data_IF_497799674914
#
_entry.id   IF_497799674914
#
_cell.length_a   1.000
_cell.length_b   1.000
_cell.length_c   1.000
_cell.angle_alpha   90.00
_cell.angle_beta   90.00
_cell.angle_gamma   90.00
#
_symmetry.space_group_name_H-M   'P 1'
#
loop_
_entity.id
_entity.type
_entity.pdbx_description
1 polymer ?
#
# COMPACT_ATOMS: atom_id res chain seq x y z
N UNK A 1 -66.81 -7.77 -63.15
CA UNK A 1 -66.07 -8.65 -61.84
C UNK A 1 -64.28 -8.52 -61.99
N UNK A 2 -63.77 -7.70 -61.47
CA UNK A 2 -62.57 -8.08 -61.08
C UNK A 2 -61.91 -7.56 -59.39
N UNK A 3 -61.59 -8.53 -59.21
CA UNK A 3 -60.99 -8.81 -57.65
C UNK A 3 -60.32 -7.93 -57.06
N UNK A 4 -60.06 -7.20 -56.44
CA UNK A 4 -58.55 -6.84 -55.60
C UNK A 4 -58.35 -7.63 -54.24
N UNK A 5 -57.19 -7.99 -54.62
CA UNK A 5 -56.60 -8.54 -52.98
C UNK A 5 -55.62 -7.48 -52.15
N UNK A 6 -55.98 -7.53 -51.31
CA UNK A 6 -55.62 -6.81 -50.16
C UNK A 6 -54.21 -7.64 -49.87
N UNK A 7 -52.68 -7.30 -49.95
CA UNK A 7 -51.75 -8.53 -48.95
C UNK A 7 -51.70 -7.25 -47.47
N UNK A 8 -51.81 -8.14 -46.83
CA UNK A 8 -51.73 -7.56 -45.13
C UNK A 8 -50.11 -7.92 -44.51
N UNK A 9 -49.41 -6.91 -44.87
CA UNK A 9 -47.96 -7.20 -43.95
C UNK A 9 -48.12 -7.00 -42.80
N UNK A 10 -47.22 -8.33 -42.00
CA UNK A 10 -47.02 -8.02 -40.64
C UNK A 10 -45.64 -7.51 -40.51
N UNK A 11 -45.59 -6.69 -39.74
CA UNK A 11 -44.35 -5.84 -39.36
C UNK A 11 -43.98 -6.61 -38.04
N UNK A 12 -42.86 -7.75 -38.27
CA UNK A 12 -41.98 -7.72 -36.97
C UNK A 12 -40.85 -7.02 -36.44
N UNK A 13 -41.57 -6.36 -35.15
CA UNK A 13 -40.94 -5.56 -34.70
C UNK A 13 -39.55 -6.52 -33.50
N UNK A 14 -38.27 -6.24 -34.27
CA UNK A 14 -37.10 -6.80 -33.42
C UNK A 14 -37.01 -5.69 -32.28
N UNK A 15 -37.00 -6.51 -30.71
CA UNK A 15 -36.80 -5.98 -29.96
C UNK A 15 -35.44 -5.91 -29.65
N UNK A 16 -34.77 -5.47 -30.19
CA UNK A 16 -32.72 -5.17 -30.00
C UNK A 16 -33.08 -4.62 -27.70
N UNK A 17 -32.63 -5.95 -27.18
CA UNK A 17 -32.62 -5.99 -25.63
C UNK A 17 -31.13 -4.93 -26.05
N UNK A 18 -31.19 -3.78 -25.08
CA UNK A 18 -29.74 -3.38 -24.57
C UNK A 18 -29.43 -4.18 -23.71
N UNK A 19 -28.65 -5.22 -23.54
CA UNK A 19 -27.78 -5.38 -22.67
C UNK A 19 -26.80 -4.34 -21.52
N UNK A 20 -27.47 -3.65 -20.43
CA UNK A 20 -26.64 -3.25 -20.00
C UNK A 20 -25.74 -4.01 -19.39
N UNK A 21 -24.38 -4.28 -19.54
CA UNK A 21 -23.33 -5.04 -18.85
C UNK A 21 -23.21 -4.43 -17.14
N UNK A 22 -23.71 -4.29 -16.44
CA UNK A 22 -23.27 -4.04 -15.33
C UNK A 22 -21.92 -3.05 -15.42
N UNK A 23 -21.45 -1.88 -15.47
CA UNK A 23 -20.37 -0.93 -15.12
C UNK A 23 -19.70 -1.50 -14.17
N UNK A 24 -18.43 -2.25 -14.38
CA UNK A 24 -17.47 -2.28 -13.27
C UNK A 24 -17.19 -1.19 -13.23
N UNK A 25 -16.68 -1.17 -12.08
CA UNK A 25 -15.69 0.05 -11.28
C UNK A 25 -14.41 -0.32 -11.59
N UNK A 26 -14.33 0.28 -12.83
CA UNK A 26 -12.05 0.38 -13.18
C UNK A 26 -12.02 1.21 -12.29
N UNK A 27 -10.26 0.60 -12.55
CA UNK A 27 -9.51 1.62 -11.45
C UNK A 27 -8.32 2.21 -12.54
N UNK A 28 -7.83 3.18 -12.33
CA UNK A 28 -7.08 3.75 -13.21
C UNK A 28 -5.47 4.24 -12.34
N UNK A 29 -4.70 3.94 -13.05
CA UNK A 29 -2.99 3.90 -12.05
C UNK A 29 -2.55 5.46 -12.59
N UNK A 30 -2.10 6.15 -11.11
CA UNK A 30 -1.12 7.66 -12.11
C UNK A 30 0.55 7.02 -11.30
N UNK A 31 1.21 7.21 -12.01
CA UNK A 31 2.31 7.06 -11.65
C UNK A 31 2.86 8.56 -11.29
N UNK A 32 3.13 8.44 -9.80
CA UNK A 32 3.75 10.19 -9.09
C UNK A 32 5.03 10.48 -9.32
N UNK A 33 5.51 9.41 -8.59
CA UNK A 33 7.37 9.53 -8.24
C UNK A 33 7.85 7.83 -8.94
N UNK A 34 8.90 7.87 -9.81
CA UNK A 34 10.27 7.28 -10.09
C UNK A 34 11.06 7.58 -9.77
N UNK A 35 12.62 6.52 -10.47
CA UNK A 35 13.98 7.32 -10.41
C UNK A 35 13.98 6.96 -11.88
N UNK A 36 13.28 6.15 -12.43
CA UNK A 36 13.41 6.02 -14.19
C UNK A 36 11.79 6.68 -15.14
N UNK A 37 12.72 7.37 -16.05
CA UNK A 37 11.75 8.51 -17.03
C UNK A 37 10.84 7.33 -17.81
N UNK A 38 10.98 6.19 -17.80
CA UNK A 38 10.06 5.43 -18.64
C UNK A 38 8.71 4.69 -18.17
N UNK A 39 8.69 4.87 -17.16
CA UNK A 39 7.42 4.93 -16.15
C UNK A 39 6.66 6.57 -16.40
N UNK A 40 6.96 7.46 -17.00
CA UNK A 40 6.56 8.69 -16.79
C UNK A 40 5.89 9.22 -15.98
N UNK A 41 6.90 9.47 -14.64
CA UNK A 41 6.16 9.95 -13.74
C UNK A 41 6.31 11.51 -13.32
N UNK A 42 5.15 12.32 -12.30
CA UNK A 42 4.96 13.33 -12.70
C UNK A 42 6.14 14.01 -11.91
N UNK A 43 7.39 13.58 -11.19
CA UNK A 43 8.39 13.58 -10.51
C UNK A 43 9.38 12.27 -10.93
N UNK A 44 10.63 12.73 -11.28
CA UNK A 44 11.74 12.29 -11.33
C UNK A 44 12.68 12.46 -10.22
N UNK A 45 13.16 11.25 -9.15
CA UNK A 45 13.60 11.47 -8.09
C UNK A 45 14.76 9.97 -7.71
N UNK A 46 16.16 10.39 -7.86
CA UNK A 46 16.94 9.42 -7.92
C UNK A 46 17.34 8.70 -6.81
N UNK A 47 16.35 9.02 -5.74
CA UNK A 47 16.59 8.19 -4.52
C UNK A 47 15.23 7.09 -4.49
N UNK A 48 14.28 7.33 -5.45
CA UNK A 48 13.12 6.76 -5.18
C UNK A 48 13.52 5.31 -6.08
N UNK A 49 13.92 4.47 -4.94
CA UNK A 49 14.29 3.03 -6.04
C UNK A 49 14.35 2.04 -4.89
N UNK A 50 13.66 0.58 -5.54
CA UNK A 50 13.05 -0.09 -4.85
C UNK A 50 12.04 0.47 -3.60
N UNK A 51 10.89 0.72 -4.02
CA UNK A 51 9.98 2.41 -3.23
C UNK A 51 9.57 0.81 -2.55
N UNK A 52 9.45 0.33 -1.25
CA UNK A 52 9.33 -0.47 -0.32
C UNK A 52 7.55 -0.18 0.41
N UNK A 53 7.60 0.56 1.44
CA UNK A 53 6.59 1.09 2.26
C UNK A 53 5.89 2.57 2.49
N UNK A 54 4.77 3.06 2.64
CA UNK A 54 4.80 3.93 2.73
C UNK A 54 3.86 4.29 4.21
N UNK A 55 4.40 5.63 4.81
CA UNK A 55 3.57 6.08 6.48
C UNK A 55 3.13 7.91 5.68
N UNK A 56 1.77 8.03 6.04
CA UNK A 56 1.23 9.02 6.61
C UNK A 56 1.11 9.56 7.67
N UNK A 57 0.94 10.60 8.17
CA UNK A 57 0.48 11.22 9.16
C UNK A 57 -1.31 11.11 9.44
N UNK A 58 -2.43 11.07 10.12
CA UNK A 58 -3.74 11.35 9.94
C UNK A 58 -4.14 12.52 9.83
N UNK A 59 -4.93 13.03 9.43
CA UNK A 59 -5.19 14.20 8.82
C UNK A 59 -5.57 15.56 10.29
N UNK A 60 -4.84 16.17 10.67
CA UNK A 60 -4.53 17.42 11.77
C UNK A 60 -4.02 16.92 12.39
N UNK A 61 -2.58 16.11 11.76
CA UNK A 61 -1.36 16.04 12.36
C UNK A 61 -0.17 17.02 11.75
N UNK A 62 -1.08 17.58 10.02
CA UNK A 62 0.60 18.09 9.25
C UNK A 62 1.12 16.80 8.40
N UNK A 63 2.16 16.81 7.60
CA UNK A 63 2.92 16.37 7.35
C UNK A 63 3.20 15.87 5.89
N UNK A 64 3.76 14.46 5.37
CA UNK A 64 4.25 14.25 4.35
C UNK A 64 3.65 12.88 4.21
N UNK A 65 3.82 12.53 2.77
CA UNK A 65 4.26 11.03 2.52
C UNK A 65 5.81 10.87 2.58
N UNK A 66 5.63 9.42 3.50
CA UNK A 66 7.06 9.30 4.12
C UNK A 66 7.13 7.58 3.13
N UNK A 67 8.31 7.84 1.78
CA UNK A 67 7.95 6.89 0.94
C UNK A 67 9.20 6.26 1.42
N UNK A 68 9.45 5.06 2.11
CA UNK A 68 10.92 4.20 1.90
C UNK A 68 11.19 3.97 0.72
N UNK A 69 12.51 3.61 0.36
CA UNK A 69 13.56 3.33 -0.46
C UNK A 69 14.30 2.55 -0.15
N UNK A 70 14.26 1.20 -0.29
CA UNK A 70 15.10 0.17 -0.16
C UNK A 70 16.55 0.34 -0.28
N UNK A 71 17.08 0.68 -1.63
CA UNK A 71 18.17 0.35 -1.92
C UNK A 71 18.86 1.59 -1.91
N UNK A 72 18.35 2.66 -1.90
CA UNK A 72 18.89 4.15 -1.54
C UNK A 72 18.91 4.25 -0.02
N UNK A 73 18.56 3.58 0.63
CA UNK A 73 18.72 4.05 2.40
C UNK A 73 17.51 4.86 2.75
N UNK A 74 17.44 5.32 1.86
CA UNK A 74 16.39 6.75 2.65
C UNK A 74 14.90 6.67 2.68
N UNK A 75 14.52 7.58 3.65
CA UNK A 75 13.06 7.90 3.00
C UNK A 75 12.34 9.05 2.73
N UNK A 76 12.22 9.11 1.32
CA UNK A 76 11.86 10.67 0.75
C UNK A 76 10.67 10.92 1.46
N UNK A 77 10.19 12.14 1.10
CA UNK A 77 8.94 13.08 1.47
C UNK A 77 8.31 14.21 0.64
N UNK A 78 7.20 13.75 0.59
CA UNK A 78 6.45 14.27 -0.55
C UNK A 78 4.69 15.00 0.22
N UNK A 79 4.23 16.28 -0.79
CA UNK A 79 3.20 16.39 -0.09
C UNK A 79 1.89 17.15 -1.41
N UNK A 80 0.97 16.74 -1.06
CA UNK A 80 -0.13 17.11 -1.79
C UNK A 80 -0.70 15.94 -2.53
N UNK A 81 -1.00 15.82 -3.90
CA UNK A 81 -2.05 14.77 -4.70
C UNK A 81 -3.74 15.15 -3.82
N UNK A 82 -3.88 16.11 -3.78
CA UNK A 82 -5.32 16.79 -2.85
C UNK A 82 -5.82 17.95 -2.93
N UNK A 83 -6.99 17.59 -3.45
CA UNK A 83 -7.46 19.29 -3.45
C UNK A 83 -7.85 19.48 -4.88
N UNK A 84 -7.16 18.75 -5.88
CA UNK A 84 -6.56 19.48 -6.76
C UNK A 84 -5.03 20.12 -6.80
N UNK A 85 -4.22 20.06 -5.81
CA UNK A 85 -2.67 20.45 -5.73
C UNK A 85 -2.37 19.08 -6.07
N UNK A 86 -1.05 19.19 -6.88
CA UNK A 86 -0.47 18.41 -7.25
C UNK A 86 0.82 17.65 -6.37
N UNK A 87 0.98 16.76 -6.59
CA UNK A 87 2.47 16.14 -5.87
C UNK A 87 3.37 17.14 -5.65
N UNK A 88 4.37 17.44 -4.46
CA UNK A 88 5.65 17.85 -4.56
C UNK A 88 6.21 18.02 -3.47
N UNK A 89 7.55 18.19 -3.53
CA UNK A 89 8.41 18.12 -2.54
C UNK A 89 8.82 19.47 -1.71
N UNK A 90 8.69 19.88 -0.57
CA UNK A 90 8.91 20.79 0.57
C UNK A 90 10.64 21.00 0.80
N UNK A 91 10.70 21.72 1.75
CA UNK A 91 12.13 21.90 2.31
C UNK A 91 12.63 20.36 3.05
N UNK A 92 11.66 19.36 3.52
CA UNK A 92 12.21 18.40 3.91
C UNK A 92 12.26 17.10 2.80
N UNK A 93 12.99 17.21 2.30
CA UNK A 93 13.16 15.98 0.68
C UNK A 93 13.37 14.58 1.01
N UNK A 94 14.17 14.37 2.35
CA UNK A 94 14.54 12.98 2.74
C UNK A 94 15.17 12.82 3.90
N UNK A 95 15.26 11.82 4.39
CA UNK A 95 16.05 11.23 5.58
C UNK A 95 16.60 9.89 5.70
N UNK A 96 17.97 9.89 5.72
CA UNK A 96 18.63 8.60 5.86
C UNK A 96 18.54 7.65 6.90
N UNK A 97 18.12 6.13 6.34
CA UNK A 97 18.00 5.36 7.18
C UNK A 97 19.87 4.48 7.07
N UNK A 98 19.95 4.60 8.97
CA UNK A 98 21.32 4.13 9.02
C UNK A 98 21.31 2.48 8.83
N UNK A 99 22.54 1.94 7.97
CA UNK A 99 22.81 0.89 8.24
C UNK A 99 23.05 -0.27 9.50
N UNK A 100 22.81 -1.41 9.71
CA UNK A 100 23.55 -1.92 11.10
C UNK A 100 24.82 -2.06 11.33
N UNK A 101 24.42 -1.27 12.75
CA UNK A 101 26.05 -1.04 13.08
C UNK A 101 27.66 -1.94 12.98
N UNK A 102 27.01 -3.48 12.68
CA UNK A 102 28.07 -4.29 12.43
C UNK A 102 28.07 -4.39 11.06
N UNK A 103 27.36 -4.02 9.91
CA UNK A 103 27.70 -3.39 8.31
C UNK A 103 28.90 -2.90 8.19
N UNK A 104 29.58 -3.17 6.89
CA UNK A 104 30.58 -2.75 6.37
C UNK A 104 30.64 -1.50 5.98
N UNK A 105 32.17 -0.57 6.85
CA UNK A 105 32.29 0.80 6.33
C UNK A 105 31.42 1.07 5.18
N UNK A 106 30.62 2.36 4.85
CA UNK A 106 30.07 2.78 3.81
C UNK A 106 28.83 2.19 2.81
N UNK A 107 28.58 0.98 3.97
CA UNK A 107 26.99 0.60 3.51
C UNK A 107 25.81 1.27 3.99
N UNK A 108 24.96 1.85 2.92
CA UNK A 108 23.77 1.89 3.13
C UNK A 108 22.91 1.07 4.12
N UNK A 109 22.10 1.41 4.70
CA UNK A 109 20.88 1.32 5.38
C UNK A 109 19.90 0.29 4.38
N UNK A 110 19.53 -0.83 4.29
CA UNK A 110 18.13 -1.27 3.54
C UNK A 110 16.93 -1.54 4.29
N UNK A 111 15.85 -0.23 4.72
CA UNK A 111 14.86 -0.02 5.09
C UNK A 111 13.67 -0.93 4.36
N UNK A 112 12.96 -0.77 5.21
CA UNK A 112 11.90 -1.89 4.36
C UNK A 112 10.55 -1.19 5.09
N UNK A 113 9.67 -1.88 6.38
CA UNK A 113 8.49 -1.62 6.75
C UNK A 113 8.74 -0.38 7.79
N UNK A 114 7.80 0.69 7.66
CA UNK A 114 7.86 1.74 8.62
C UNK A 114 6.44 2.22 9.40
N UNK A 115 6.75 3.07 10.51
CA UNK A 115 5.59 3.35 11.51
C UNK A 115 5.33 4.57 11.67
N UNK A 116 4.16 5.13 11.55
CA UNK A 116 4.13 6.77 12.35
C UNK A 116 3.55 6.81 13.60
N UNK A 117 4.06 7.16 14.45
CA UNK A 117 2.95 7.03 15.78
C UNK A 117 2.78 8.59 16.38
N UNK A 118 1.32 8.42 16.87
CA UNK A 118 0.87 9.91 16.97
C UNK A 118 1.36 10.01 18.24
N UNK A 119 2.08 9.71 18.96
CA UNK A 119 2.23 9.55 20.74
C UNK A 119 2.67 10.59 21.26
N UNK A 120 2.15 11.34 22.21
CA UNK A 120 3.05 12.46 22.89
C UNK A 120 4.34 12.30 23.55
N UNK A 121 4.39 10.95 23.94
CA UNK A 121 5.80 10.65 25.01
C UNK A 121 6.07 9.24 25.17
N UNK A 122 5.38 8.75 24.31
CA UNK A 122 6.34 7.03 23.92
C UNK A 122 7.39 7.16 22.97
N UNK A 123 8.13 6.22 23.81
CA UNK A 123 9.69 5.99 22.55
C UNK A 123 10.64 7.27 22.33
N UNK A 124 10.48 7.73 23.65
CA UNK A 124 11.62 8.91 23.75
C UNK A 124 13.12 8.65 23.08
N UNK A 125 13.40 9.67 22.28
CA UNK A 125 14.41 9.55 21.61
C UNK A 125 15.39 11.05 22.39
N UNK A 126 16.74 10.98 21.63
CA UNK A 126 17.90 11.75 21.38
C UNK A 126 18.76 11.68 20.63
N UNK A 127 18.44 12.69 19.64
CA UNK A 127 19.00 12.87 18.68
C UNK A 127 19.89 14.03 17.93
N UNK A 128 21.07 13.50 17.40
CA UNK A 128 21.55 14.98 16.75
C UNK A 128 21.00 15.50 15.69
N UNK A 129 20.84 16.85 15.47
CA UNK A 129 20.81 17.47 13.86
C UNK A 129 21.22 16.59 13.05
N UNK A 130 22.62 16.24 13.23
CA UNK A 130 23.57 15.84 11.69
C UNK A 130 24.34 15.26 12.75
N UNK A 131 24.94 14.17 12.40
CA UNK A 131 25.96 13.22 13.12
C UNK A 131 26.98 13.49 12.30
N UNK A 132 27.46 14.21 11.40
CA UNK A 132 28.51 14.87 10.48
C UNK A 132 28.73 15.95 10.74
N UNK A 133 27.89 16.78 11.61
CA UNK A 133 27.92 18.06 12.05
C UNK A 133 27.74 18.08 14.06
N UNK A 134 27.87 17.80 15.00
CA UNK A 134 27.67 17.50 16.30
C UNK A 134 27.43 19.09 16.56
N UNK A 135 28.27 20.17 16.28
CA UNK A 135 28.32 21.18 16.70
C UNK A 135 26.53 22.07 16.38
N UNK A 136 25.49 21.79 15.69
CA UNK A 136 24.21 21.71 15.76
C UNK A 136 23.75 21.42 16.41
N UNK A 137 23.91 20.40 17.51
CA UNK A 137 23.53 20.00 19.08
C UNK A 137 22.52 18.47 18.65
N UNK A 138 21.91 18.64 19.75
CA UNK A 138 20.69 17.13 19.66
C UNK A 138 19.27 17.87 20.05
N UNK A 139 18.22 17.40 19.83
CA UNK A 139 17.01 17.26 20.11
C UNK A 139 16.19 15.92 20.65
N UNK A 140 15.36 16.40 21.76
CA UNK A 140 15.00 14.78 22.41
C UNK A 140 12.96 15.30 22.31
N UNK A 141 12.89 13.96 21.98
CA UNK A 141 11.35 14.24 22.07
C UNK A 141 11.16 12.81 21.70
N UNK A 142 9.26 12.76 22.04
CA UNK A 142 8.93 11.02 21.29
C UNK A 142 9.07 10.77 20.10
N UNK A 143 9.30 9.78 19.64
CA UNK A 143 9.74 9.07 18.18
C UNK A 143 8.35 9.21 17.54
N UNK A 144 8.53 9.77 16.36
CA UNK A 144 7.11 9.98 15.50
C UNK A 144 7.39 8.87 14.55
N UNK A 145 8.71 8.66 14.16
CA UNK A 145 8.74 7.64 12.62
C UNK A 145 9.67 6.53 13.02
N UNK A 146 9.60 5.49 13.12
CA UNK A 146 10.32 4.10 12.87
C UNK A 146 10.58 3.37 11.86
N UNK A 147 11.39 3.21 11.42
CA UNK A 147 11.51 2.21 10.39
C UNK A 147 12.91 1.05 10.59
N UNK A 148 12.30 -0.55 10.13
CA UNK A 148 13.00 -1.58 10.17
C UNK A 148 14.04 -1.67 8.71
N UNK A 149 14.62 -2.63 8.96
CA UNK A 149 15.62 -2.87 8.37
C UNK A 149 15.92 -4.32 7.67
N UNK A 150 16.50 -4.75 6.85
CA UNK A 150 16.68 -6.11 6.25
C UNK A 150 18.11 -6.82 7.23
N UNK A 151 19.12 -5.75 7.51
CA UNK A 151 19.74 -5.98 8.54
C UNK A 151 19.65 -6.43 9.80
N UNK A 152 18.64 -5.81 10.20
CA UNK A 152 17.65 -6.56 11.62
C UNK A 152 18.02 -5.59 12.58
N UNK A 153 18.02 -3.86 12.07
CA UNK A 153 17.98 -2.82 13.45
C UNK A 153 16.35 -2.52 13.09
N UNK A 154 16.11 -1.75 14.08
CA UNK A 154 14.96 -0.75 14.02
C UNK A 154 15.24 0.65 14.58
N UNK A 155 14.81 1.66 13.93
CA UNK A 155 15.59 2.93 13.89
C UNK A 155 14.44 3.92 14.09
N UNK A 156 14.51 4.97 14.83
CA UNK A 156 13.49 6.29 15.39
C UNK A 156 13.77 7.03 14.65
N UNK A 157 13.17 8.34 14.43
CA UNK A 157 13.00 9.55 13.97
C UNK A 157 12.33 10.57 14.89
N UNK A 158 12.69 11.42 15.45
CA UNK A 158 11.73 12.75 15.97
C UNK A 158 12.07 13.97 15.30
N UNK A 159 10.90 14.40 15.66
CA UNK A 159 10.80 16.49 15.10
C UNK A 159 10.27 16.49 16.27
N UNK A 160 10.97 18.21 17.12
CA UNK A 160 10.50 19.16 17.93
C UNK A 160 10.23 20.27 17.27
N UNK A 161 8.71 20.66 17.45
CA UNK A 161 8.49 22.21 17.47
C UNK A 161 9.42 23.01 18.44
N UNK A 162 9.41 24.42 17.56
CA UNK A 162 10.66 24.90 18.21
C UNK A 162 9.59 26.81 17.88
N UNK A 163 10.08 27.94 18.18
CA UNK A 163 9.42 29.25 18.39
C UNK A 163 10.18 29.26 16.84
N UNK A 164 10.91 28.96 16.13
CA UNK A 164 11.39 29.55 15.13
C UNK A 164 11.22 28.27 13.77
N UNK A 165 9.93 27.29 14.34
CA UNK A 165 9.56 26.12 13.35
C UNK A 165 9.83 24.69 13.51
N UNK A 166 10.21 24.14 13.18
CA UNK A 166 10.60 22.57 13.59
C UNK A 166 12.06 21.75 13.11
N UNK A 167 12.44 21.82 14.26
CA UNK A 167 13.63 20.83 14.62
C UNK A 167 13.74 19.53 13.79
N UNK A 168 14.51 19.31 12.52
CA UNK A 168 14.42 17.81 11.99
C UNK A 168 16.06 17.10 11.98
N UNK A 169 16.08 16.24 12.80
CA UNK A 169 17.80 15.05 11.87
C UNK A 169 17.30 15.24 10.83
N UNK A 170 18.58 14.57 10.53
CA UNK A 170 18.94 14.55 9.05
C UNK A 170 18.94 12.99 8.69
N UNK A 171 19.20 12.23 9.89
CA UNK A 171 19.11 10.98 10.04
C UNK A 171 18.39 10.15 10.80
N UNK A 172 17.63 9.06 10.92
CA UNK A 172 17.10 8.11 11.70
C UNK A 172 18.72 7.62 12.77
N UNK A 173 17.84 7.32 14.03
CA UNK A 173 18.99 6.93 15.44
C UNK A 173 18.17 5.36 15.34
N UNK A 174 19.66 4.18 15.58
CA UNK A 174 19.29 3.04 15.73
C UNK A 174 18.82 2.43 17.12
N UNK A 175 17.81 2.42 17.44
CA UNK A 175 17.10 1.76 18.84
C UNK A 175 17.17 0.76 19.15
N UNK A 176 16.87 0.06 18.31
CA UNK A 176 17.46 -1.85 18.44
C UNK A 176 18.58 -2.24 17.24
N UNK A 177 19.56 -3.00 17.81
CA UNK A 177 20.38 -3.54 17.20
C UNK A 177 20.07 -5.17 17.53
N UNK A 178 18.89 -6.10 16.40
CA UNK A 178 19.49 -7.59 16.07
C UNK A 178 20.16 -7.98 15.34
N UNK A 179 21.11 -7.04 14.65
CA UNK A 179 22.28 -7.52 13.82
C UNK A 179 23.29 -8.56 14.04
N UNK A 180 23.44 -9.63 13.78
CA UNK A 180 24.91 -10.08 14.03
C UNK A 180 25.27 -10.48 12.75
N UNK A 181 26.48 -9.40 12.51
CA UNK A 181 27.30 -9.93 11.74
C UNK A 181 28.16 -11.04 12.10
N UNK A 182 27.82 -12.11 11.25
CA UNK A 182 29.20 -13.25 10.95
C UNK A 182 30.10 -12.82 10.71
N UNK A 183 30.98 -13.02 11.96
CA UNK A 183 32.42 -12.83 11.80
C UNK A 183 33.15 -13.18 10.53
N UNK A 184 33.27 -12.60 9.52
CA UNK A 184 34.01 -13.02 8.06
C UNK A 184 35.12 -13.74 8.32
N UNK A 185 35.39 -14.45 9.44
CA UNK A 185 36.37 -15.32 9.61
C UNK A 185 36.26 -16.78 9.39
N UNK A 186 34.67 -16.97 9.06
CA UNK A 186 34.44 -18.57 9.32
C UNK A 186 33.54 -18.61 7.65
N UNK A 187 34.45 -18.92 6.95
CA UNK A 187 34.23 -19.45 5.53
C UNK A 187 33.95 -20.53 5.39
N UNK A 188 33.01 -21.09 6.08
CA UNK A 188 32.75 -22.43 6.56
C UNK A 188 31.20 -22.80 6.99
N UNK A 189 30.34 -21.73 7.79
CA UNK A 189 29.39 -21.78 8.70
C UNK A 189 28.25 -21.20 8.21
N UNK A 190 27.16 -21.84 7.31
CA UNK A 190 26.13 -21.71 7.08
C UNK A 190 25.30 -21.47 8.15
N UNK A 191 26.17 -21.78 9.29
CA UNK A 191 25.09 -21.29 10.85
C UNK A 191 25.35 -19.99 11.49
N UNK A 192 25.86 -18.73 10.79
CA UNK A 192 26.08 -17.12 10.77
C UNK A 192 24.24 -16.23 10.44
N UNK A 193 23.68 -17.46 10.15
CA UNK A 193 22.43 -16.49 9.41
C UNK A 193 21.37 -16.42 10.72
N UNK A 194 21.97 -15.94 11.96
CA UNK A 194 21.21 -15.86 13.17
C UNK A 194 20.47 -14.15 13.23
N UNK A 195 20.78 -13.24 12.30
CA UNK A 195 20.27 -12.36 12.76
C UNK A 195 18.80 -11.94 11.71
N UNK A 196 18.34 -11.14 12.32
CA UNK A 196 16.49 -10.64 12.36
C UNK A 196 16.81 -10.15 10.78
N UNK A 197 15.97 -10.48 9.78
CA UNK A 197 15.53 -9.94 8.57
C UNK A 197 14.20 -9.27 8.27
N UNK A 198 13.87 -8.15 9.28
CA UNK A 198 12.74 -7.48 9.09
C UNK A 198 12.34 -7.28 7.59
N UNK A 199 11.20 -7.60 7.52
CA UNK A 199 10.41 -7.18 6.23
C UNK A 199 9.45 -6.13 6.29
N UNK A 200 8.44 -5.81 7.32
CA UNK A 200 7.52 -5.32 7.59
C UNK A 200 7.54 -5.00 9.48
N UNK A 201 6.70 -3.45 10.00
CA UNK A 201 6.53 -3.34 10.62
C UNK A 201 5.36 -2.71 11.13
N UNK A 202 4.23 -2.67 12.32
CA UNK A 202 3.88 -2.08 12.78
C UNK A 202 3.31 -1.76 14.29
N UNK A 203 2.91 -0.97 14.94
CA UNK A 203 2.50 -0.05 16.41
C UNK A 203 1.37 0.11 16.49
N UNK A 204 1.21 -0.29 18.06
CA UNK A 204 -0.09 0.37 18.69
C UNK A 204 -0.31 2.02 18.38
N UNK A 205 -2.18 2.39 18.65
CA UNK A 205 -2.31 3.45 18.73
C UNK A 205 -2.83 3.44 20.38
N UNK A 206 -2.41 2.87 21.21
CA UNK A 206 -3.04 3.23 22.62
C UNK A 206 -2.67 4.36 23.52
N UNK A 207 -3.57 4.66 24.10
CA UNK A 207 -3.28 5.90 24.80
C UNK A 207 -1.95 5.85 25.51
N UNK A 208 -1.33 4.99 25.91
CA UNK A 208 -0.24 4.71 26.76
C UNK A 208 0.54 3.43 26.07
N UNK A 209 1.87 3.33 26.79
CA UNK A 209 1.96 2.09 26.70
C UNK A 209 2.19 1.24 25.70
N UNK A 210 2.79 2.03 24.33
CA UNK A 210 2.47 1.27 23.21
C UNK A 210 3.47 0.47 22.55
N UNK A 211 3.27 -0.06 22.00
CA UNK A 211 4.03 -1.38 21.48
C UNK A 211 4.49 -1.25 19.85
N UNK A 212 6.03 -1.72 19.49
CA UNK A 212 6.50 -2.01 18.05
C UNK A 212 6.18 -3.39 17.84
N UNK A 213 6.20 -3.50 16.42
CA UNK A 213 6.01 -4.68 16.41
C UNK A 213 7.35 -4.47 14.53
N UNK A 214 7.90 -6.25 14.50
CA UNK A 214 8.48 -6.60 12.93
C UNK A 214 8.43 -7.76 13.03
N UNK A 215 7.75 -8.10 11.29
CA UNK A 215 8.13 -9.23 10.72
C UNK A 215 9.75 -9.62 10.67
N UNK A 216 9.67 -10.61 11.22
CA UNK A 216 11.02 -11.16 11.01
C UNK A 216 10.79 -12.45 10.06
N UNK A 217 11.81 -12.35 8.69
CA UNK A 217 11.67 -13.34 8.26
C UNK A 217 12.95 -14.02 7.62
N UNK A 218 13.71 -14.08 8.82
CA UNK A 218 15.17 -14.86 8.88
C UNK A 218 14.36 -16.17 8.91
N UNK A 219 15.20 -16.87 8.20
CA UNK A 219 15.48 -18.67 7.89
C UNK A 219 14.80 -19.09 9.40
N UNK A 220 15.73 -18.63 10.23
CA UNK A 220 16.03 -19.33 11.97
C UNK A 220 15.18 -19.21 12.76
N UNK A 221 14.66 -17.70 12.49
CA UNK A 221 14.36 -17.71 14.01
C UNK A 221 12.89 -16.53 13.88
N UNK A 222 12.23 -16.58 12.23
CA UNK A 222 11.08 -16.52 11.85
C UNK A 222 10.27 -16.17 12.97
N UNK A 223 9.31 -14.95 12.84
CA UNK A 223 8.12 -14.73 14.03
C UNK A 223 7.96 -12.85 13.96
N UNK A 224 7.37 -12.76 14.90
CA UNK A 224 7.16 -11.11 15.29
C UNK A 224 7.86 -10.73 16.46
N UNK A 225 8.81 -9.81 16.34
CA UNK A 225 9.53 -9.17 17.47
C UNK A 225 8.44 -8.16 18.47
N UNK A 226 8.50 -7.52 19.38
CA UNK A 226 8.01 -7.41 19.83
C UNK A 226 8.65 -5.81 20.37
N UNK A 227 8.54 -4.59 20.42
CA UNK A 227 9.06 -3.95 21.80
C UNK A 227 8.23 -3.05 22.54
N UNK A 228 8.08 -2.46 23.60
CA UNK A 228 7.85 -1.32 24.38
C UNK A 228 7.94 -0.30 24.10
N UNK A 229 7.40 0.66 24.74
CA UNK A 229 7.71 1.77 24.82
C UNK A 229 8.95 2.89 24.96
N UNK A 230 9.66 1.71 25.71
CA UNK A 230 11.03 1.90 26.16
C UNK A 230 12.18 1.22 25.20
N UNK A 231 11.81 0.86 24.04
CA UNK A 231 12.43 -0.27 23.38
C UNK A 231 13.21 -1.65 24.16
N UNK A 232 12.01 -2.17 25.39
CA UNK A 232 13.19 -3.63 25.38
C UNK A 232 11.92 -4.67 24.63
N UNK A 233 12.61 -5.01 24.47
CA UNK A 233 12.42 -6.48 23.80
C UNK A 233 11.73 -7.30 25.14
N UNK A 234 10.07 -8.04 24.43
CA UNK A 234 9.05 -8.12 25.15
C UNK A 234 8.68 -9.50 24.86
N UNK A 235 8.95 -9.47 23.35
CA UNK A 235 8.43 -10.72 22.52
C UNK A 235 8.13 -12.02 22.81
N UNK A 236 8.63 -12.46 23.93
CA UNK A 236 8.55 -14.07 25.14
C UNK A 236 7.22 -14.02 25.71
N UNK A 237 6.61 -12.33 25.45
CA UNK A 237 5.66 -12.28 26.73
C UNK A 237 4.32 -12.84 25.16
N UNK A 238 4.62 -12.56 23.87
CA UNK A 238 3.34 -12.75 22.93
C UNK A 238 3.55 -13.98 22.28
N UNK A 239 2.48 -14.68 21.95
CA UNK A 239 2.40 -16.23 20.82
C UNK A 239 2.66 -15.47 19.51
N UNK A 240 1.95 -14.80 18.81
CA UNK A 240 2.15 -14.99 17.29
C UNK A 240 2.15 -16.51 16.67
N UNK A 241 1.07 -17.04 17.20
CA UNK A 241 1.03 -18.40 15.98
C UNK A 241 1.19 -18.64 14.90
N UNK A 242 2.21 -19.37 14.47
CA UNK A 242 1.91 -18.93 12.95
C UNK A 242 1.19 -20.34 12.45
N UNK A 243 -0.40 -20.16 11.85
CA UNK A 243 -0.71 -21.07 11.56
C UNK A 243 -0.88 -22.17 10.41
N UNK A 244 0.24 -21.90 9.73
CA UNK A 244 0.49 -21.84 8.26
C UNK A 244 1.96 -23.19 8.23
N UNK A 245 2.55 -23.15 9.26
CA UNK A 245 3.83 -23.83 9.52
C UNK A 245 5.07 -23.33 9.32
N UNK A 246 5.92 -24.08 9.67
CA UNK A 246 7.60 -23.48 9.81
C UNK A 246 7.97 -22.94 8.09
N UNK A 247 7.54 -23.88 7.21
CA UNK A 247 7.60 -23.05 5.86
C UNK A 247 7.06 -21.93 5.17
N UNK A 248 6.51 -20.85 6.41
CA UNK A 248 5.69 -19.66 6.25
C UNK A 248 6.54 -19.04 7.15
N UNK A 249 6.71 -17.36 7.04
CA UNK A 249 7.32 -16.44 7.86
C UNK A 249 6.58 -15.42 7.23
N UNK A 250 6.57 -14.68 8.62
CA UNK A 250 6.05 -13.25 8.43
C UNK A 250 6.68 -12.15 7.75
N UNK A 251 5.93 -12.02 6.39
CA UNK A 251 6.58 -10.99 5.20
C UNK A 251 6.32 -9.77 5.33
N UNK A 252 4.81 -9.46 6.04
CA UNK A 252 4.12 -8.22 6.72
C UNK A 252 3.97 -8.32 8.45
N UNK A 253 3.28 -7.26 8.58
CA UNK A 253 2.86 -6.72 10.00
C UNK A 253 2.00 -5.09 9.73
N UNK A 254 0.90 -4.98 9.60
CA UNK A 254 0.23 -3.91 9.85
C UNK A 254 -0.84 -3.72 11.16
N UNK A 255 -1.73 -2.77 11.73
CA UNK A 255 -2.35 -2.46 12.41
C UNK A 255 -3.63 -1.77 11.75
N UNK A 256 -3.79 -2.40 11.57
CA UNK A 256 -5.72 -2.11 11.09
C UNK A 256 -6.96 -2.20 11.32
N UNK A 257 -7.70 -1.03 12.01
CA UNK A 257 -8.98 -1.37 12.46
C UNK A 257 -8.78 -1.55 14.24
N UNK A 258 -7.39 -1.83 14.34
CA UNK A 258 -6.82 -1.88 16.05
C UNK A 258 -6.59 -3.29 16.36
N UNK A 259 -6.23 -4.36 14.72
CA UNK A 259 -6.19 -5.95 14.62
C UNK A 259 -4.58 -5.69 14.03
N UNK A 260 -3.93 -6.95 14.13
CA UNK A 260 -2.48 -7.09 13.66
C UNK A 260 -2.95 -8.16 12.63
N UNK A 261 -2.84 -7.54 11.49
CA UNK A 261 -2.91 -8.04 10.22
C UNK A 261 -1.41 -8.88 9.65
N UNK A 262 -0.61 -10.07 10.07
CA UNK A 262 0.42 -10.64 9.44
C UNK A 262 -0.05 -11.40 8.26
N UNK A 263 0.55 -11.03 7.12
CA UNK A 263 1.05 -11.28 5.61
C UNK A 263 2.33 -12.37 5.83
N UNK A 264 2.12 -13.42 5.38
CA UNK A 264 2.75 -14.61 5.40
C UNK A 264 3.31 -14.74 3.74
N UNK A 265 4.56 -15.14 3.61
CA UNK A 265 5.14 -15.64 2.50
C UNK A 265 6.29 -16.93 3.15
N UNK A 266 5.82 -17.65 2.14
CA UNK A 266 6.54 -18.79 2.37
C UNK A 266 8.16 -19.12 1.91
N UNK A 267 9.15 -19.26 2.67
CA UNK A 267 10.26 -19.40 2.70
C UNK A 267 10.91 -19.90 1.22
N UNK A 268 11.93 -19.27 0.63
CA UNK A 268 12.58 -20.05 -0.62
C UNK A 268 14.15 -20.50 0.50
N UNK A 269 14.70 -21.13 -0.44
CA UNK A 269 16.06 -21.70 -0.38
C UNK A 269 17.09 -20.51 -0.22
N UNK A 270 17.23 -19.30 -0.51
CA UNK A 270 17.88 -18.18 0.04
C UNK A 270 17.56 -17.50 1.15
N UNK A 271 18.24 -17.28 1.89
CA UNK A 271 18.07 -16.19 2.90
C UNK A 271 17.49 -14.90 2.58
N UNK A 272 16.18 -14.85 3.35
CA UNK A 272 15.49 -13.79 2.83
C UNK A 272 14.58 -13.46 1.82
N UNK A 273 14.82 -14.40 1.20
CA UNK A 273 13.82 -14.71 -0.31
C UNK A 273 12.95 -15.21 0.30
N UNK A 274 11.67 -15.10 -0.82
CA UNK A 274 10.07 -15.72 -0.56
C UNK A 274 9.88 -16.82 -1.86
N UNK A 275 9.67 -17.30 -1.94
CA UNK A 275 8.99 -18.10 -3.24
C UNK A 275 7.11 -17.30 -3.38
N UNK A 276 7.57 -16.54 -4.86
CA UNK A 276 6.76 -15.65 -5.57
C UNK A 276 6.07 -16.43 -6.69
N UNK A 277 4.39 -16.99 -5.57
CA UNK A 277 3.60 -18.00 -6.61
C UNK A 277 2.18 -17.78 -6.17
N UNK A 278 1.06 -17.48 -6.96
CA UNK A 278 0.09 -17.57 -6.83
C UNK A 278 -0.26 -19.02 -5.95
N UNK A 279 -1.76 -18.83 -4.69
CA UNK A 279 -1.48 -19.73 -3.80
C UNK A 279 -0.20 -19.72 -2.90
N UNK A 280 0.86 -19.72 -2.81
CA UNK A 280 1.44 -19.65 -1.62
C UNK A 280 2.09 -18.58 -0.86
N UNK A 281 0.58 -17.40 -0.97
CA UNK A 281 0.80 -16.26 -0.16
C UNK A 281 -0.10 -16.93 0.89
N UNK A 282 -0.36 -16.43 2.07
CA UNK A 282 -1.20 -16.41 3.65
C UNK A 282 -1.38 -15.36 4.49
N UNK A 283 -2.45 -14.95 4.93
CA UNK A 283 -2.93 -13.67 5.97
C UNK A 283 -3.55 -14.33 7.09
N UNK A 284 -2.98 -13.82 7.98
CA UNK A 284 -3.35 -13.90 9.16
C UNK A 284 -3.93 -12.46 10.35
N UNK A 285 -5.02 -12.83 11.07
CA UNK A 285 -5.61 -11.60 12.16
C UNK A 285 -5.41 -11.81 13.34
N UNK A 286 -4.62 -10.73 13.99
CA UNK A 286 -4.39 -10.62 16.00
C UNK A 286 -5.15 -10.00 16.20
N UNK A 287 -4.96 -10.10 17.23
CA UNK A 287 -5.41 -8.79 18.36
C UNK A 287 -4.09 -8.43 19.12
N UNK A 288 -3.81 -7.51 19.68
CA UNK A 288 -2.69 -6.80 20.03
C UNK A 288 -1.71 -6.90 20.98
N UNK A 289 -2.38 -8.50 21.54
CA UNK A 289 -1.78 -9.29 22.39
C UNK A 289 -1.22 -10.61 21.80
N UNK A 290 -1.35 -10.03 20.21
CA UNK A 290 -1.00 -12.00 19.62
C UNK A 290 -1.39 -12.96 19.53
N UNK A 291 -2.81 -12.84 19.85
CA UNK A 291 -4.10 -14.24 19.58
C UNK A 291 -4.51 -14.19 18.36
N UNK A 292 -4.52 -15.25 17.81
CA UNK A 292 -5.59 -15.67 16.47
C UNK A 292 -6.34 -15.34 16.39
N UNK A 293 -6.83 -14.54 15.96
CA UNK A 293 -8.14 -14.16 15.36
C UNK A 293 -9.06 -14.88 14.18
N UNK A 294 -8.55 -14.71 12.96
CA UNK A 294 -9.01 -15.27 11.74
C UNK A 294 -7.73 -15.82 10.75
N UNK A 295 -8.30 -16.21 10.21
CA UNK A 295 -7.12 -16.92 8.90
C UNK A 295 -7.86 -15.85 7.69
N UNK A 296 -7.51 -15.12 6.94
CA UNK A 296 -7.72 -14.44 5.14
C UNK A 296 -7.59 -15.83 4.24
N UNK A 297 -8.74 -15.74 3.42
CA UNK A 297 -8.46 -16.07 2.34
C UNK A 297 -8.29 -18.12 2.51
N UNK A 298 -8.44 -18.83 1.29
CA UNK A 298 -8.14 -20.18 1.15
C UNK A 298 -6.50 -20.70 2.22
N UNK A 299 -6.70 -21.67 2.97
CA UNK A 299 -5.37 -21.85 2.64
C UNK A 299 -5.24 -23.18 2.07
N UNK A 300 -5.09 -23.28 1.00
CA UNK A 300 -4.53 -23.87 0.29
C UNK A 300 -3.58 -23.42 -1.14
N UNK A 301 -2.61 -24.74 -1.74
CA UNK A 301 -1.92 -24.27 -2.40
C UNK A 301 -2.40 -24.12 -3.80
N UNK A 302 -3.69 -24.25 -4.02
CA UNK A 302 -4.07 -24.13 -5.57
C UNK A 302 -4.53 -22.91 -5.73
N UNK A 303 -3.89 -22.18 -7.16
CA UNK A 303 -4.15 -20.92 -7.13
C UNK A 303 -5.74 -20.90 -8.19
N UNK A 304 -6.07 -21.79 -8.51
CA UNK A 304 -7.58 -21.42 -8.69
C UNK A 304 -8.70 -21.02 -7.14
N UNK A 305 -8.32 -21.16 -5.74
CA UNK A 305 -8.85 -20.97 -4.74
C UNK A 305 -8.28 -20.25 -3.53
N UNK A 306 -7.12 -20.30 -4.19
CA UNK A 306 -6.12 -19.06 -3.21
C UNK A 306 -5.64 -18.35 -4.42
N UNK A 307 -6.04 -16.62 -4.05
CA UNK A 307 -6.12 -15.43 -4.83
C UNK A 307 -4.26 -15.14 -4.38
N UNK A 308 -3.97 -15.36 -3.35
CA UNK A 308 -2.11 -14.50 -2.14
C UNK A 308 -0.94 -14.93 -3.11
N UNK A 309 -0.43 -14.11 -3.46
CA UNK A 309 0.88 -14.31 -3.63
C UNK A 309 2.27 -13.84 -3.20
N UNK A 310 2.61 -14.24 -2.01
CA UNK A 310 3.59 -13.04 -0.90
C UNK A 310 3.15 -12.06 -0.82
N UNK A 311 1.82 -12.16 -0.10
CA UNK A 311 1.78 -10.90 -0.22
C UNK A 311 1.71 -9.94 1.24
N UNK A 312 2.02 -8.30 0.76
CA UNK A 312 2.53 -7.66 1.49
C UNK A 312 1.99 -6.44 1.66
N UNK A 313 1.65 -5.29 0.83
CA UNK A 313 0.49 -4.21 1.22
C UNK A 313 -0.98 -4.56 1.67
N UNK A 314 -1.21 -3.87 2.53
CA UNK A 314 -2.28 -4.04 3.25
C UNK A 314 -3.21 -2.74 3.29
N UNK A 315 -4.55 -2.66 2.95
CA UNK A 315 -5.35 -1.49 3.23
C UNK A 315 -6.89 -2.11 3.90
N UNK A 316 -7.80 -1.11 4.16
CA UNK A 316 -8.83 -1.00 4.56
C UNK A 316 -9.27 -0.03 3.44
N UNK A 317 -10.59 0.17 2.49
CA UNK A 317 -10.78 0.65 1.63
C UNK A 317 -11.64 1.17 2.29
N UNK A 318 -12.16 2.94 1.61
CA UNK A 318 -13.04 3.78 2.17
C UNK A 318 -14.30 3.35 1.73
N UNK A 319 -15.60 3.91 2.19
CA UNK A 319 -16.45 3.46 1.55
C UNK A 319 -17.43 4.05 0.23
N UNK A 320 -16.15 4.68 -0.25
CA UNK A 320 -16.39 5.70 -1.76
C UNK A 320 -15.38 4.36 -2.65
N UNK A 321 -14.62 3.46 -2.02
CA UNK A 321 -13.63 2.90 -3.46
C UNK A 321 -14.53 1.94 -4.24
N UNK A 322 -15.47 2.16 -4.46
CA UNK A 322 -15.84 1.42 -5.65
C UNK A 322 -16.40 0.14 -5.18
N UNK A 323 -16.30 -0.74 -6.07
CA UNK A 323 -16.54 -2.42 -6.04
C UNK A 323 -16.13 -2.47 -4.29
N UNK A 324 -15.09 -2.42 -4.04
CA UNK A 324 -13.96 -2.36 -2.95
C UNK A 324 -14.61 -1.79 -1.89
N UNK A 325 -15.32 -1.03 -1.92
CA UNK A 325 -15.54 0.15 -0.93
C UNK A 325 -15.34 -1.14 0.75
N UNK A 326 -15.20 -0.94 1.61
CA UNK A 326 -15.50 -1.33 2.80
C UNK A 326 -14.54 -2.38 3.16
N UNK A 327 -13.59 -3.41 1.74
CA UNK A 327 -12.56 -3.98 1.85
C UNK A 327 -11.44 -4.12 2.20
N UNK A 328 -11.30 -5.25 2.66
CA UNK A 328 -9.53 -5.50 3.04
C UNK A 328 -9.34 -6.12 1.66
N UNK A 329 -8.27 -5.05 1.02
CA UNK A 329 -7.21 -4.97 0.26
C UNK A 329 -5.73 -5.42 0.57
N UNK A 330 -5.68 -6.68 -0.62
CA UNK A 330 -4.07 -7.24 0.25
C UNK A 330 -3.45 -7.36 -1.39
N UNK A 331 -1.94 -6.46 -1.36
CA UNK A 331 -1.60 -6.34 -2.62
C UNK A 331 -0.40 -7.89 -2.82
N UNK A 332 -0.41 -8.15 -3.45
CA UNK A 332 0.56 -9.49 -4.16
C UNK A 332 1.99 -9.16 -4.33
N UNK A 333 3.19 -9.15 -3.91
CA UNK A 333 4.50 -8.52 -4.11
C UNK A 333 4.83 -9.56 -5.14
N UNK A 334 4.31 -10.75 -5.21
CA UNK A 334 5.11 -11.78 -6.44
C UNK A 334 4.07 -11.87 -7.58
N UNK A 335 2.82 -10.76 -8.00
CA UNK A 335 2.52 -10.74 -9.15
C UNK A 335 1.68 -9.55 -9.63
N UNK A 336 2.12 -8.58 -8.31
CA UNK A 336 1.62 -6.60 -8.18
C UNK A 336 0.09 -6.75 -8.82
N UNK A 337 -0.72 -7.58 -8.09
CA UNK A 337 -1.99 -7.95 -8.08
C UNK A 337 -2.68 -7.08 -7.13
N UNK A 338 -3.82 -6.73 -6.98
CA UNK A 338 -4.55 -6.39 -5.72
C UNK A 338 -6.01 -6.98 -5.43
N UNK A 339 -6.03 -7.63 -4.32
CA UNK A 339 -7.10 -8.55 -4.00
C UNK A 339 -7.88 -8.14 -3.00
N UNK A 340 -9.52 -7.65 -3.03
CA UNK A 340 -10.13 -7.69 -2.40
C UNK A 340 -10.57 -8.59 -1.74
N UNK A 341 -10.95 -8.55 -0.07
CA UNK A 341 -11.82 -9.71 0.99
C UNK A 341 -13.02 -8.76 1.36
N UNK A 342 -14.08 -9.41 1.54
CA UNK A 342 -14.62 -8.90 2.29
C UNK A 342 -14.88 -9.06 3.98
N UNK A 343 -15.02 -8.03 4.72
CA UNK A 343 -14.48 -7.81 5.64
C UNK A 343 -15.31 -9.26 6.56
N UNK A 344 -16.27 -9.09 6.62
CA UNK A 344 -17.45 -10.35 7.27
C UNK A 344 -17.39 -11.51 7.03
N UNK A 345 -17.57 -11.70 6.15
CA UNK A 345 -17.15 -13.11 5.76
C UNK A 345 -16.24 -13.57 5.45
N UNK A 346 -15.01 -12.72 5.13
CA UNK A 346 -13.63 -13.20 4.99
C UNK A 346 -13.26 -13.56 3.23
N UNK A 347 -14.38 -13.90 2.25
CA UNK A 347 -14.40 -14.66 1.11
C UNK A 347 -14.29 -13.44 0.26
N UNK A 348 -13.01 -13.75 -0.97
CA UNK A 348 -12.62 -13.28 -1.77
C UNK A 348 -13.64 -12.48 -2.55
N UNK A 349 -13.85 -11.24 -2.89
CA UNK A 349 -14.05 -10.34 -3.77
C UNK A 349 -13.61 -10.85 -5.30
N UNK A 350 -12.96 -10.38 -5.51
CA UNK A 350 -12.36 -10.36 -6.57
C UNK A 350 -10.99 -9.43 -6.75
N UNK A 351 -10.16 -9.11 -7.96
CA UNK A 351 -8.78 -8.74 -8.41
C UNK A 351 -9.45 -7.35 -8.53
N UNK A 352 -8.90 -5.85 -8.14
CA UNK A 352 -8.79 -4.78 -9.20
C UNK A 352 -8.63 -4.86 -10.26
N UNK A 353 -9.77 -4.46 -11.29
CA UNK A 353 -9.74 -4.15 -12.59
C UNK A 353 -9.53 -2.45 -13.48
N UNK A 354 -8.82 -2.72 -14.54
CA UNK A 354 -8.24 -2.07 -14.70
C UNK A 354 -10.39 -1.39 -16.14
N UNK A 355 -9.54 -0.24 -17.13
CA UNK A 355 -10.66 0.15 -17.54
C UNK A 355 -11.44 -0.75 -18.81
N UNK A 356 -9.82 -1.66 -18.87
CA UNK A 356 -10.37 -2.52 -20.02
C UNK A 356 -10.34 -4.28 -19.37
N UNK A 357 -11.12 -4.38 -18.54
CA UNK A 357 -11.35 -5.33 -17.18
C UNK A 357 -10.11 -6.16 -17.18
N UNK A 358 -9.27 -6.13 -17.64
CA UNK A 358 -7.48 -6.78 -17.00
C UNK A 358 -7.56 -6.49 -14.99
N UNK A 359 -6.59 -7.58 -14.52
CA UNK A 359 -6.43 -6.79 -13.40
C UNK A 359 -5.48 -6.11 -13.60
N UNK A 360 -5.43 -5.08 -12.18
CA UNK A 360 -4.76 -4.19 -12.06
C UNK A 360 -2.84 -5.00 -12.15
N UNK A 361 -2.03 -5.08 -12.44
CA UNK A 361 -0.75 -5.19 -12.03
C UNK A 361 0.52 -4.46 -12.13
N UNK A 362 1.09 -4.05 -10.86
CA UNK A 362 2.07 -3.36 -10.82
C UNK A 362 3.28 -4.30 -10.22
N UNK A 363 4.16 -3.96 -11.36
CA UNK A 363 5.58 -5.12 -10.68
C UNK A 363 6.50 -4.80 -9.48
N UNK A 364 6.66 -5.69 -8.57
CA UNK A 364 7.08 -5.67 -7.61
C UNK A 364 6.81 -4.88 -6.03
N UNK A 365 4.56 -4.95 -6.18
CA UNK A 365 4.15 -4.29 -5.60
C UNK A 365 4.21 -4.33 -4.09
N UNK A 366 4.51 -3.41 -3.13
CA UNK A 366 4.54 -3.51 -1.56
C UNK A 366 3.96 -2.68 -1.15
N UNK A 367 4.08 -1.49 -0.40
CA UNK A 367 2.59 -0.74 0.77
C UNK A 367 1.70 -0.46 -0.14
N UNK A 368 1.11 0.04 0.80
CA UNK A 368 -0.30 0.04 0.16
C UNK A 368 -0.94 0.99 1.22
N UNK A 369 -1.75 2.46 0.76
CA UNK A 369 -2.11 2.92 2.05
C UNK A 369 -3.39 4.51 1.31
N UNK A 370 -4.16 5.01 1.82
CA UNK A 370 -5.18 5.34 1.75
C UNK A 370 -4.71 6.76 1.68
N UNK A 371 -4.84 7.46 1.16
CA UNK A 371 -4.81 9.07 1.42
C UNK A 371 -5.70 9.75 2.72
N UNK A 372 -5.16 10.46 3.54
CA UNK A 372 -5.72 11.37 4.53
C UNK A 372 -6.75 12.33 4.11
N UNK A 373 -6.96 13.08 2.50
CA UNK A 373 -7.63 13.69 2.29
C UNK A 373 -7.69 15.32 2.91
N UNK A 374 -6.27 15.45 3.68
CA UNK A 374 -6.11 16.82 4.13
C UNK A 374 -4.83 17.04 3.53
N UNK A 375 -3.94 17.08 3.82
CA UNK A 375 -2.90 17.35 2.60
C UNK A 375 -2.27 16.27 1.52
N UNK A 376 -2.40 14.85 2.11
CA UNK A 376 -1.38 13.61 1.54
C UNK A 376 -2.86 12.71 1.04
N UNK A 377 -2.83 13.19 0.12
CA UNK A 377 -3.80 12.54 -0.74
C UNK A 377 -5.36 12.66 -0.57
N UNK A 378 -6.27 11.96 -1.91
CA UNK A 378 -7.23 12.43 -1.65
C UNK A 378 -7.97 10.74 -0.68
N UNK A 379 -8.91 10.83 0.06
CA UNK A 379 -9.37 9.67 1.16
C UNK A 379 -9.58 8.78 0.22
N UNK A 380 -10.04 8.25 -1.66
CA UNK A 380 -10.63 7.25 -1.86
C UNK A 380 -9.12 7.20 -3.11
N UNK A 381 -8.27 7.51 -3.35
CA UNK A 381 -6.83 7.21 -3.39
C UNK A 381 -6.46 6.08 -2.98
N UNK A 382 -5.93 5.02 -3.90
CA UNK A 382 -5.06 4.13 -2.82
C UNK A 382 -3.88 3.75 -3.26
N UNK A 383 -2.64 4.56 -2.71
CA UNK A 383 -1.26 4.93 -2.82
C UNK A 383 -0.47 3.68 -2.70
N UNK A 384 0.21 3.63 -3.50
CA UNK A 384 1.50 2.41 -3.90
C UNK A 384 2.88 2.69 -4.10
N UNK A 385 3.53 1.47 -3.09
CA UNK A 385 5.17 1.84 -3.46
C UNK A 385 5.23 0.34 -4.14
N UNK A 386 5.87 0.71 -5.03
CA UNK A 386 6.79 -0.71 -5.59
C UNK A 386 8.33 -0.52 -6.09
N UNK A 387 8.73 -1.87 -6.35
CA UNK A 387 10.01 -2.21 -6.70
C UNK A 387 10.00 -2.85 -8.12
N UNK A 388 9.82 -2.22 -9.55
CA UNK A 388 9.69 -2.48 -10.50
C UNK A 388 11.13 -2.77 -11.26
N UNK A 389 11.65 -3.79 -12.26
CA UNK A 389 12.87 -3.93 -12.85
C UNK A 389 13.31 -4.83 -12.16
N UNK A 390 13.07 -5.90 -11.30
CA UNK A 390 13.84 -6.80 -10.42
C UNK A 390 14.54 -5.87 -9.44
N UNK A 391 13.21 -5.04 -9.07
CA UNK A 391 13.53 -3.81 -8.01
C UNK A 391 15.15 -2.97 -8.21
N UNK A 392 15.36 -2.75 -9.48
CA UNK A 392 16.19 -1.91 -9.89
C UNK A 392 15.96 -0.80 -9.62
N UNK A 393 14.42 -0.15 -9.92
CA UNK A 393 13.91 1.16 -10.09
C UNK A 393 12.99 0.86 -8.77
N UNK A 394 12.29 2.32 -8.31
CA UNK A 394 10.88 2.58 -7.59
C UNK A 394 10.00 3.07 -8.45
N UNK A 395 9.34 3.08 -7.92
CA UNK A 395 7.86 3.71 -8.25
C UNK A 395 6.62 3.74 -7.08
N UNK A 396 6.92 5.49 -6.58
CA UNK A 396 5.66 5.80 -6.35
C UNK A 396 4.37 6.53 -6.63
N UNK A 397 2.95 5.80 -6.46
CA UNK A 397 1.78 5.99 -7.23
C UNK A 397 0.11 5.79 -6.53
N UNK A 398 -0.61 6.04 -7.26
CA UNK A 398 -1.65 6.19 -7.01
C UNK A 398 -2.95 5.24 -7.91
N UNK A 399 -3.60 4.55 -7.44
CA UNK A 399 -5.33 3.83 -7.93
C UNK A 399 -6.23 4.60 -7.30
N UNK A 400 -7.32 5.02 -8.49
CA UNK A 400 -8.34 5.33 -8.40
C UNK A 400 -9.54 5.16 -9.16
N UNK A 401 -10.84 5.21 -8.56
CA UNK A 401 -11.96 4.84 -9.33
C UNK A 401 -11.92 5.56 -10.29
N UNK A 402 -12.27 4.97 -11.71
CA UNK A 402 -12.38 5.70 -12.78
C UNK A 402 -13.73 5.97 -12.80
N UNK A 403 -14.01 7.09 -13.39
CA UNK A 403 -15.26 8.04 -13.13
C UNK A 403 -15.23 7.83 -14.39
N UNK A 404 -16.83 6.58 -14.64
CA UNK A 404 -17.63 6.46 -15.92
C UNK A 404 -17.75 7.97 -16.30
N UNK A 405 -17.08 8.27 -17.49
CA UNK A 405 -17.27 9.11 -18.23
C UNK A 405 -18.90 9.03 -18.80
N UNK A 406 -19.44 9.65 -17.66
CA UNK A 406 -21.03 10.32 -18.15
C UNK A 406 -21.35 10.63 -19.62
N UNK A 407 -21.36 9.16 -20.37
CA UNK A 407 -21.76 9.90 -22.18
C UNK A 407 -22.71 10.87 -22.18
N UNK A 408 -22.61 12.12 -22.62
CA UNK A 408 -23.65 13.17 -22.32
C UNK A 408 -24.88 12.42 -23.35
N UNK A 409 -26.16 12.40 -22.50
CA UNK A 409 -26.80 11.69 -23.24
C UNK A 409 -26.86 12.52 -24.05
N UNK A 410 -27.62 11.51 -25.39
CA UNK A 410 -27.63 12.36 -26.70
C UNK A 410 -28.68 12.66 -26.50
N UNK A 411 -28.47 14.17 -26.81
CA UNK A 411 -29.71 15.13 -26.62
C UNK A 411 -31.10 14.89 -27.25
N UNK A 412 -32.20 14.30 -26.86
CA UNK A 412 -33.08 14.19 -27.87
C UNK A 412 -33.91 15.38 -28.15
N UNK A 413 -33.14 16.17 -29.29
CA UNK A 413 -32.87 16.86 -29.81
C UNK A 413 -32.84 16.56 -31.14
N UNK A 414 -33.73 16.21 -32.07
CA UNK A 414 -34.17 15.36 -33.29
C UNK A 414 -35.18 14.68 -34.33
N UNK A 415 -35.92 13.92 -32.61
CA UNK A 415 -37.11 13.69 -32.86
C UNK A 415 -38.38 14.51 -32.77
N UNK A 416 -38.80 15.17 -32.15
CA UNK A 416 -39.99 16.17 -31.91
C UNK A 416 -39.92 16.92 -33.18
N UNK A 417 -39.15 17.01 -33.89
CA UNK A 417 -39.58 18.23 -35.63
C UNK A 417 -39.87 17.50 -36.70
N UNK A 418 -40.31 15.84 -36.87
CA UNK A 418 -40.83 15.65 -38.40
C UNK A 418 -42.62 14.85 -37.18
N UNK A 419 -43.08 15.19 -36.29
CA UNK A 419 -43.92 14.70 -35.76
C UNK A 419 -44.88 15.64 -36.28
N UNK A 420 -44.82 17.21 -36.09
CA UNK A 420 -45.73 18.32 -36.01
C UNK A 420 -46.02 19.08 -37.26
N UNK A 421 -45.71 18.13 -38.44
CA UNK A 421 -45.64 18.77 -39.78
C UNK A 421 -46.72 18.64 -40.31
N UNK A 422 -47.12 17.28 -39.93
CA UNK A 422 -48.13 16.25 -40.26
C UNK A 422 -49.76 16.42 -40.63
N UNK A 423 -50.12 17.77 -39.96
CA UNK A 423 -51.63 18.13 -39.48
C UNK A 423 -52.37 19.35 -39.74
N UNK A 424 -51.60 20.07 -40.71
CA UNK A 424 -52.54 21.02 -40.60
C UNK A 424 -52.33 21.99 -42.18
N UNK A 425 -52.96 20.64 -43.17
CA UNK A 425 -53.81 20.81 -44.72
C UNK A 425 -54.85 20.29 -45.09
N UNK A 426 -56.12 19.96 -44.33
CA UNK A 426 -57.13 19.54 -44.71
C UNK A 426 -58.22 20.29 -44.40
N UNK A 427 -58.29 21.82 -44.44
CA UNK A 427 -59.70 22.57 -44.08
C UNK A 427 -59.61 23.47 -44.70
N UNK A 428 -59.80 23.69 -45.82
CA UNK A 428 -60.59 25.05 -46.75
C UNK A 428 -60.86 24.40 -47.90
N UNK A 429 -62.44 24.09 -48.19
CA UNK A 429 -63.28 23.62 -49.20
C UNK A 429 -64.39 24.92 -48.95
N UNK A 430 -65.10 25.69 -49.83
CA UNK A 430 -66.02 26.53 -50.10
C UNK A 430 -66.59 27.31 -48.94
N UNK A 431 -66.55 28.62 -49.77
CA UNK A 431 -67.49 29.70 -49.80
C UNK A 431 -67.61 30.67 -50.75
N UNK A 432 -68.42 31.11 -51.30
CA UNK A 432 -67.93 32.42 -52.45
C UNK A 432 -67.73 32.55 -54.23
#
# INVERSE_FOLDING_TARGET
>A
MKSINVLCGTLISAIIGSGVTPAFAAYFQTNLVSNNPDFEPHILDPLVVNAWDLAIRPAGFGGHFWVTNTDSGTVTTYVGDVGGTPLFQDDLKFVTIPTSPNAPEGSAGAPTGQFFSPHPSDFEVTMFLDPDDPDLGTITGPGRFFAVEEGGTLSAWTEVPTDDGILRPVEYLVVVDNSEFADQNTDDNPDNDNFAIYKGMAGTTLPEDNLLFAADFSIKSPGIDVWDKDFNDITSNFLFENPFGEEYAPFNIQNLDGNLYVAYAKLSDEPGEEQAKVGLGRLAEYDIEGNLLNIWGQDTDDPNENALNAPWGLAIAPDDFGEFSNALLVGNFGDGRIVGYDRTTREEIGFLMDESGNPIEIEGLWGLIFGNGASLGETNHLYFAAGPNDEADGLFGSLQVAQNKSTPEPTVSILGLLGVAGLTLARKGRRG
#
